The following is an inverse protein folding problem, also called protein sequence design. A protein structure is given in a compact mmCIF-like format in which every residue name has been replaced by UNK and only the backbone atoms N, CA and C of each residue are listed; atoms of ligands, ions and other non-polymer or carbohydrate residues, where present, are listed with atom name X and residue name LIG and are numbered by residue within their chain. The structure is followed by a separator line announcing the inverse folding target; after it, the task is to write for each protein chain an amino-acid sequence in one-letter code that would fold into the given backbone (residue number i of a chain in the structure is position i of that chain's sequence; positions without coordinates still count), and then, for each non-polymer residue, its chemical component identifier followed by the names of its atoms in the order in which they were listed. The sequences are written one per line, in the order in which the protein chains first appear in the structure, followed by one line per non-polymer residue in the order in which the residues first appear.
data_IF_176429113979
#
_entry.id   IF_176429113979
#
_cell.length_a   1.000
_cell.length_b   1.000
_cell.length_c   1.000
_cell.angle_alpha   90.00
_cell.angle_beta   90.00
_cell.angle_gamma   90.00
#
_symmetry.space_group_name_H-M   'P 1'
#
loop_
_entity.id
_entity.type
_entity.pdbx_description
1 polymer ?
#
# COMPACT_ATOMS: atom_id res chain seq x y z
N UNK A 1 -3.34 17.95 -6.00
CA UNK A 1 -3.26 17.47 -4.75
C UNK A 1 -3.00 18.58 -3.57
N UNK A 2 -3.51 18.87 -2.73
CA UNK A 2 -2.67 19.66 -1.38
C UNK A 2 -1.73 19.53 -1.20
N UNK A 3 -0.66 20.47 -1.59
CA UNK A 3 1.17 20.09 -0.85
C UNK A 3 1.05 19.71 0.08
N UNK A 4 0.12 19.86 1.20
CA UNK A 4 0.43 19.61 2.94
C UNK A 4 -0.07 18.53 3.49
N UNK A 5 -1.23 17.85 2.27
CA UNK A 5 -1.13 16.57 2.21
C UNK A 5 -0.17 15.52 1.63
N UNK A 6 0.97 15.85 0.77
CA UNK A 6 1.80 15.01 0.23
C UNK A 6 2.76 15.44 0.75
N UNK A 7 3.01 16.24 1.96
CA UNK A 7 3.95 16.44 2.79
C UNK A 7 4.09 15.57 3.77
N UNK A 8 2.80 15.42 4.43
CA UNK A 8 2.25 14.66 5.16
C UNK A 8 2.24 12.95 5.14
N UNK A 9 2.09 12.98 4.04
CA UNK A 9 2.41 11.40 3.55
C UNK A 9 3.72 11.05 3.22
N UNK A 10 5.01 11.77 2.86
CA UNK A 10 6.35 12.00 2.33
C UNK A 10 6.84 11.87 4.09
N UNK A 11 6.35 12.57 4.73
CA UNK A 11 6.82 12.22 6.56
C UNK A 11 6.52 10.73 6.98
N UNK A 12 5.24 10.51 6.40
CA UNK A 12 4.81 9.17 7.22
C UNK A 12 5.32 8.04 6.61
N UNK A 13 5.95 8.35 4.96
CA UNK A 13 6.69 7.51 4.59
C UNK A 13 8.06 6.82 5.28
N UNK A 14 8.74 8.01 5.47
CA UNK A 14 9.76 8.20 6.60
C UNK A 14 9.38 7.86 7.61
N UNK A 15 8.76 8.03 8.28
CA UNK A 15 8.67 7.38 10.13
C UNK A 15 7.70 6.64 10.26
N UNK A 16 6.88 6.21 9.72
CA UNK A 16 6.10 5.04 9.73
C UNK A 16 6.89 3.47 10.07
N UNK A 17 7.02 3.25 11.26
CA UNK A 17 7.66 1.87 11.90
C UNK A 17 7.57 0.87 11.11
N UNK A 18 6.27 0.50 10.94
CA UNK A 18 6.61 -0.94 9.81
C UNK A 18 6.45 -0.57 8.31
N UNK A 19 6.67 0.67 8.11
CA UNK A 19 6.57 0.58 7.04
C UNK A 19 8.63 0.74 6.38
N UNK A 20 8.90 1.13 7.64
CA UNK A 20 10.85 1.24 7.52
C UNK A 20 10.81 -0.56 8.10
N UNK A 21 10.22 -1.10 8.52
CA UNK A 21 10.64 -2.11 9.14
C UNK A 21 10.33 -3.22 7.56
N UNK A 22 9.53 -2.99 6.58
CA UNK A 22 9.59 -3.76 5.66
C UNK A 22 10.23 -3.65 4.23
N UNK A 23 10.93 -2.14 4.25
CA UNK A 23 12.17 -1.29 3.78
C UNK A 23 11.08 -1.15 2.36
N UNK A 24 9.38 -0.45 2.19
CA UNK A 24 8.74 -0.05 1.49
C UNK A 24 10.22 1.44 1.07
N UNK A 25 9.88 1.68 0.01
CA UNK A 25 10.91 2.61 -0.89
C UNK A 25 9.23 3.03 -1.86
N UNK A 26 8.96 4.04 -1.45
CA UNK A 26 8.04 5.06 -2.02
C UNK A 26 8.34 6.14 -3.13
N UNK A 27 8.00 6.15 -4.71
CA UNK A 27 8.82 6.11 -5.59
C UNK A 27 7.64 7.09 -6.15
N UNK A 28 6.08 7.11 -6.41
CA UNK A 28 5.16 8.18 -6.57
C UNK A 28 4.25 8.07 -5.44
N UNK A 29 3.80 9.16 -5.20
CA UNK A 29 2.62 9.71 -3.93
C UNK A 29 1.72 11.57 -4.97
N UNK A 30 1.09 11.05 -5.41
CA UNK A 30 -0.15 11.74 -6.22
C UNK A 30 -1.44 11.29 -6.34
N UNK A 31 -2.35 12.59 -6.65
CA UNK A 31 -3.10 12.10 -6.07
C UNK A 31 -3.85 10.94 -6.78
N UNK A 32 -4.92 9.98 -6.00
CA UNK A 32 -5.44 8.73 -6.41
C UNK A 32 -4.19 7.86 -6.96
N UNK A 33 -3.04 7.78 -6.74
CA UNK A 33 -1.86 6.64 -7.23
C UNK A 33 -0.69 7.00 -6.30
N UNK A 34 -0.38 5.75 -5.79
CA UNK A 34 1.12 5.56 -5.46
C UNK A 34 1.97 4.12 -5.44
N UNK A 35 2.88 4.56 -6.20
CA UNK A 35 3.76 3.59 -6.42
C UNK A 35 5.36 3.13 -5.74
N UNK A 36 5.71 2.17 -4.99
CA UNK A 36 6.78 1.79 -4.09
C UNK A 36 7.18 0.48 -4.75
N UNK A 37 8.16 0.39 -4.55
CA UNK A 37 9.24 -0.86 -4.06
C UNK A 37 9.70 -1.35 -3.12
N UNK A 38 10.01 -2.79 -2.96
CA UNK A 38 10.11 -2.88 -1.83
C UNK A 38 11.30 -4.31 -1.57
N UNK A 39 12.03 -4.30 -1.73
CA UNK A 39 13.27 -5.54 -1.22
C UNK A 39 12.82 -6.60 -0.55
N UNK A 40 12.70 -7.62 -1.18
CA UNK A 40 12.64 -8.80 -0.26
C UNK A 40 13.88 -9.71 0.66
N UNK A 41 13.63 -9.62 2.05
CA UNK A 41 14.33 -10.06 2.74
C UNK A 41 13.80 -11.81 3.00
N UNK A 42 14.74 -12.68 3.69
CA UNK A 42 14.66 -14.03 3.69
C UNK A 42 13.79 -14.41 4.99
N UNK A 43 13.23 -13.16 5.45
CA UNK A 43 12.43 -13.21 6.61
C UNK A 43 10.97 -13.53 6.35
N UNK A 44 11.25 -12.76 4.92
CA UNK A 44 9.40 -12.26 4.21
C UNK A 44 9.14 -13.45 3.10
N UNK A 45 9.94 -14.72 3.36
CA UNK A 45 10.00 -16.13 2.56
C UNK A 45 8.96 -17.05 3.33
N UNK A 46 8.00 -17.87 2.73
CA UNK A 46 8.50 -19.20 3.57
C UNK A 46 9.13 -19.98 3.28
N UNK A 47 9.21 -21.53 4.00
CA UNK A 47 10.12 -22.05 4.05
C UNK A 47 10.26 -22.98 2.55
N UNK A 48 9.85 -22.90 1.51
CA UNK A 48 9.81 -23.05 0.49
C UNK A 48 10.43 -22.19 -0.70
N UNK A 49 10.79 -20.83 0.22
CA UNK A 49 11.89 -19.38 -0.36
C UNK A 49 10.47 -18.52 -1.41
N UNK A 50 9.29 -19.02 -1.87
CA UNK A 50 9.01 -18.33 -2.34
C UNK A 50 7.76 -17.09 -1.27
N UNK A 51 8.04 -16.13 -1.27
CA UNK A 51 7.06 -14.20 -1.00
C UNK A 51 6.13 -14.97 0.04
N UNK A 52 5.82 -15.16 1.62
CA UNK A 52 4.90 -15.32 1.89
C UNK A 52 3.80 -14.28 1.73
N UNK A 53 2.49 -14.76 1.39
CA UNK A 53 1.33 -14.45 1.27
C UNK A 53 0.69 -12.94 2.15
N UNK A 54 1.22 -13.27 3.18
CA UNK A 54 1.20 -12.22 4.40
C UNK A 54 2.06 -10.93 4.15
N UNK A 55 2.93 -10.81 3.13
CA UNK A 55 4.07 -9.69 2.84
C UNK A 55 3.25 -9.46 1.45
N UNK A 56 3.03 -10.28 0.55
CA UNK A 56 2.25 -9.36 -0.51
C UNK A 56 0.79 -8.71 0.25
N UNK A 57 -0.26 -9.07 1.30
CA UNK A 57 -1.19 -8.44 2.08
C UNK A 57 -0.52 -7.38 2.67
N UNK A 58 0.87 -7.35 3.23
CA UNK A 58 1.10 -6.01 4.11
C UNK A 58 1.90 -4.66 2.76
N UNK A 59 2.05 -5.38 2.34
CA UNK A 59 2.07 -4.16 0.97
C UNK A 59 1.17 -3.74 0.19
N UNK A 60 -0.02 -4.25 0.07
CA UNK A 60 -1.59 -4.19 -0.62
C UNK A 60 -1.80 -3.14 0.35
N UNK A 61 -1.92 -3.38 1.97
CA UNK A 61 -2.76 -2.43 2.34
C UNK A 61 -2.30 -1.21 2.22
N UNK A 62 -0.75 -1.69 3.22
CA UNK A 62 -0.35 0.17 2.72
C UNK A 62 0.00 1.04 1.65
N UNK A 63 0.12 0.39 0.47
CA UNK A 63 -0.09 0.98 -0.76
C UNK A 63 -1.17 1.15 -1.12
N UNK A 64 -2.02 1.01 -1.11
CA UNK A 64 -3.75 1.26 -1.42
C UNK A 64 -4.13 1.99 0.00
N UNK A 65 -3.65 2.18 0.93
CA UNK A 65 -3.86 3.04 2.42
C UNK A 65 -3.09 4.50 1.90
N UNK A 66 -2.09 4.57 1.39
CA UNK A 66 -1.28 5.67 1.22
C UNK A 66 -2.04 6.10 -0.26
N UNK A 67 -2.88 5.32 -1.24
CA UNK A 67 -3.42 5.96 -2.09
C UNK A 67 -4.65 6.76 -1.53
N UNK A 68 -5.28 6.27 -0.77
CA UNK A 68 -6.69 6.66 0.46
C UNK A 68 -6.11 8.02 0.75
N UNK A 69 -5.06 7.94 1.03
CA UNK A 69 -4.32 9.01 2.14
C UNK A 69 -5.05 10.77 1.24
N UNK A 70 -4.34 10.08 -0.26
CA UNK A 70 -4.09 11.36 -1.23
C UNK A 70 -5.44 12.14 -1.46
N UNK A 71 -6.59 11.24 -1.09
CA UNK A 71 -7.90 11.96 -1.34
C UNK A 71 -8.08 12.18 -0.16
N UNK A 72 -7.73 11.61 1.09
CA UNK A 72 -8.50 12.46 2.22
C UNK A 72 -7.80 13.49 3.04
N UNK A 73 -9.02 14.27 3.73
CA UNK A 73 -8.52 15.80 4.15
C UNK A 73 -7.20 15.79 5.11
N UNK A 74 -6.74 16.79 5.04
CA UNK A 74 -5.43 17.10 5.91
C UNK A 74 -5.20 16.50 7.51
N UNK A 75 -6.65 17.06 7.86
CA UNK A 75 -6.69 16.71 9.02
C UNK A 75 -7.57 15.47 10.11
N UNK A 76 -8.02 14.47 8.87
CA UNK A 76 -8.56 12.95 9.08
C UNK A 76 -7.24 12.41 8.53
N UNK A 77 -8.07 10.98 9.11
CA UNK A 77 -6.74 9.82 8.97
C UNK A 77 -7.93 8.64 8.41
N UNK A 78 -6.88 7.78 8.07
CA UNK A 78 -7.48 6.10 6.94
C UNK A 78 -7.59 5.11 7.81
N UNK A 79 -8.45 4.25 7.99
CA UNK A 79 -8.83 2.86 8.25
C UNK A 79 -8.89 1.75 7.44
N UNK A 80 -8.46 0.94 7.59
CA UNK A 80 -8.44 0.00 6.71
C UNK A 80 -9.97 -1.18 7.15
N UNK A 81 -11.00 -1.32 6.52
CA UNK A 81 -12.28 -2.06 6.88
C UNK A 81 -12.22 -3.74 6.06
N UNK A 82 -11.70 -3.09 5.20
CA UNK A 82 -11.79 -4.60 4.70
C UNK A 82 -10.50 -4.56 3.44
N UNK A 83 -10.03 -5.64 3.20
CA UNK A 83 -9.44 -6.15 1.86
C UNK A 83 -9.49 -7.37 1.88
N UNK A 84 -9.43 -7.31 0.63
CA UNK A 84 -9.66 -8.89 -0.10
C UNK A 84 -8.42 -8.98 -0.79
N UNK A 85 -7.81 -10.05 -1.18
CA UNK A 85 -6.56 -10.10 -1.86
C UNK A 85 -6.67 -11.25 -3.04
N UNK A 86 -6.14 -11.49 -3.97
CA UNK A 86 -6.02 -12.31 -5.15
C UNK A 86 -4.59 -12.81 -5.15
N UNK A 87 -4.25 -14.19 -4.80
CA UNK A 87 -2.48 -14.35 -5.04
C UNK A 87 -2.75 -14.89 -6.57
N UNK A 88 -2.48 -14.59 -7.36
CA UNK A 88 -2.34 -15.01 -8.75
C UNK A 88 -1.19 -15.61 -9.31
N UNK A 89 -0.26 -15.58 -8.53
CA UNK A 89 1.07 -16.18 -8.94
C UNK A 89 1.77 -16.04 -7.32
N UNK A 90 3.26 -17.05 -7.59
CA UNK A 90 4.15 -17.35 -6.74
C UNK A 90 5.07 -16.26 -6.70
N UNK A 91 5.35 -15.45 -5.62
CA UNK A 91 6.35 -14.37 -5.96
C UNK A 91 7.64 -14.86 -5.59
N UNK A 92 8.66 -15.11 -6.59
CA UNK A 92 10.29 -15.59 -6.77
C UNK A 92 10.37 -14.35 -6.88
N UNK A 93 11.64 -14.26 -6.33
CA UNK A 93 12.71 -12.70 -6.48
C UNK A 93 13.10 -12.28 -5.81
N UNK A 94 13.67 -11.03 -6.08
CA UNK A 94 14.12 -10.15 -5.08
C UNK A 94 13.64 -8.62 -4.65
N UNK A 95 12.67 -8.48 -5.28
CA UNK A 95 12.08 -7.28 -5.77
C UNK A 95 10.65 -7.08 -5.59
N UNK A 96 9.60 -6.68 -4.84
CA UNK A 96 8.35 -6.15 -5.32
C UNK A 96 7.96 -4.73 -6.14
N UNK A 97 7.47 -4.47 -6.74
CA UNK A 97 6.83 -3.40 -7.01
C UNK A 97 5.16 -3.11 -7.25
N UNK A 98 4.91 -1.90 -6.18
CA UNK A 98 3.21 -2.22 -5.62
C UNK A 98 2.51 -0.89 -6.54
N UNK A 99 1.51 -1.38 -7.02
CA UNK A 99 0.81 0.00 -7.46
C UNK A 99 -0.41 0.63 -7.12
N UNK A 100 -0.63 1.06 -6.30
CA UNK A 100 -2.37 1.46 -5.63
C UNK A 100 -2.79 2.66 -6.25
N UNK A 101 -4.51 2.64 -6.77
CA UNK A 101 -4.63 3.22 -7.19
C UNK A 101 -6.24 3.39 -6.28
N UNK A 102 -7.12 5.00 -6.16
CA UNK A 102 -8.31 4.91 -5.72
C UNK A 102 -9.44 4.92 -6.77
N UNK A 103 -9.92 4.12 -6.91
CA UNK A 103 -11.16 3.91 -7.63
C UNK A 103 -12.57 4.50 -7.59
N UNK A 104 -12.73 5.23 -6.22
CA UNK A 104 -14.45 5.96 -5.79
C UNK A 104 -13.32 6.69 -4.49
N UNK A 105 -13.08 7.33 -4.54
CA UNK A 105 -13.01 8.26 -3.34
C UNK A 105 -14.80 9.22 -2.59
N UNK A 106 -15.21 9.12 -1.69
CA UNK A 106 -16.07 9.40 -1.14
C UNK A 106 -15.86 9.73 0.02
N UNK A 107 -16.70 10.43 0.90
CA UNK A 107 -16.98 11.54 1.86
C UNK A 107 -16.13 10.75 2.75
N UNK A 108 -16.70 9.50 3.51
CA UNK A 108 -16.70 8.59 4.50
C UNK A 108 -15.99 7.46 4.05
N UNK A 109 -15.74 6.94 2.92
CA UNK A 109 -15.26 5.75 2.54
C UNK A 109 -14.46 5.97 0.83
N UNK A 110 -13.07 5.52 1.01
CA UNK A 110 -12.58 5.39 -0.02
C UNK A 110 -12.58 4.03 -0.50
N UNK A 111 -12.73 3.37 -1.93
CA UNK A 111 -12.27 2.05 -2.75
C UNK A 111 -11.23 2.31 -3.44
N UNK A 112 -10.34 1.52 -2.92
CA UNK A 112 -9.25 1.54 -3.54
C UNK A 112 -8.35 0.15 -4.38
N UNK A 113 -7.83 -0.02 -5.03
CA UNK A 113 -7.10 -1.57 -5.59
C UNK A 113 -5.38 -1.00 -5.84
N UNK A 114 -4.80 -2.49 -5.09
CA UNK A 114 -3.32 -2.50 -5.57
C UNK A 114 -3.10 -4.03 -6.34
N UNK A 115 -1.65 -3.52 -7.24
CA UNK A 115 -1.37 -4.61 -8.29
C UNK A 115 0.03 -4.37 -7.71
N UNK A 116 -0.03 -5.94 -7.17
CA UNK A 116 1.91 -6.10 -7.25
C UNK A 116 2.60 -6.84 -7.93
N UNK A 117 3.60 -6.47 -8.16
CA UNK A 117 4.31 -6.97 -9.82
C UNK A 117 5.91 -7.57 -9.13
N UNK A 118 6.20 -8.93 -9.61
CA UNK A 118 7.86 -9.29 -9.26
C UNK A 118 7.78 -10.01 -10.30
N UNK A 119 9.69 -9.48 -10.71
CA UNK A 119 9.78 -9.22 -11.82
C UNK A 119 8.95 -8.94 -13.36
N UNK A 120 8.06 -7.91 -13.22
CA UNK A 120 7.44 -7.38 -14.04
C UNK A 120 5.74 -8.40 -14.57
N UNK A 121 5.87 -9.15 -13.60
CA UNK A 121 4.94 -10.34 -13.51
C UNK A 121 3.44 -9.68 -12.94
N UNK A 122 2.44 -9.74 -12.88
CA UNK A 122 1.40 -9.83 -11.61
C UNK A 122 1.24 -10.59 -10.80
N UNK A 123 1.77 -10.56 -9.67
CA UNK A 123 1.82 -12.04 -8.36
C UNK A 123 0.16 -11.48 -7.85
N UNK A 124 -0.10 -10.54 -7.46
CA UNK A 124 -1.64 -10.12 -6.85
C UNK A 124 -2.19 -9.10 -7.43
N UNK A 125 -3.25 -9.06 -6.98
CA UNK A 125 -4.57 -7.73 -7.43
C UNK A 125 -5.62 -8.07 -5.88
N UNK A 126 -5.79 -6.85 -5.45
CA UNK A 126 -6.45 -6.55 -3.89
C UNK A 126 -7.12 -5.23 -4.43
N UNK A 127 -8.40 -5.70 -3.53
CA UNK A 127 -9.32 -4.69 -3.38
C UNK A 127 -9.72 -3.93 -1.91
N UNK A 128 -10.01 -2.54 -2.09
CA UNK A 128 -9.54 -2.34 -0.18
C UNK A 128 -10.73 -1.28 -0.16
N UNK A 129 -11.52 -1.58 1.06
CA UNK A 129 -12.40 -0.59 1.47
C UNK A 129 -12.10 0.28 3.00
N UNK A 130 -11.42 1.56 2.63
CA UNK A 130 -10.86 2.55 3.57
C UNK A 130 -11.94 3.27 4.35
N UNK A 131 -11.95 3.63 5.41
CA UNK A 131 -12.44 4.53 5.77
C UNK A 131 -12.21 5.53 6.37
N UNK A 132 -12.63 6.63 6.15
CA UNK A 132 -11.90 7.93 6.94
C UNK A 132 -12.65 8.48 7.76
N UNK A 133 -11.58 8.84 9.12
CA UNK A 133 -12.25 8.55 10.24
C UNK A 133 -11.48 10.33 11.06
N UNK A 134 -11.86 10.43 12.22
CA UNK A 134 -10.63 11.46 12.75
C UNK A 134 -9.26 10.94 13.11
N UNK A 135 -8.80 11.89 13.40
CA UNK A 135 -7.29 10.76 13.81
C UNK A 135 -7.70 10.30 15.32
N UNK A 136 -6.69 9.43 15.68
CA UNK A 136 -6.96 8.36 16.72
C UNK A 136 -6.01 9.20 17.48
N UNK A 137 -6.15 9.36 18.86
CA UNK A 137 -5.15 9.76 19.72
C UNK A 137 -4.42 8.95 20.60
#
# INVERSE_FOLDING_TARGET
MDERIKEKLINRAKTNPYVNFLGIDFTVIEEGRVEAHMPLHDEQRQYSGVTHGGVLAALADTIAGFAAYTMTPLEKDVLTAELKMSFLRAAWGNELFAKGTVIKAGRNIHFCECEIYCDDKLVSKSSGTFCVVHPQV
#
